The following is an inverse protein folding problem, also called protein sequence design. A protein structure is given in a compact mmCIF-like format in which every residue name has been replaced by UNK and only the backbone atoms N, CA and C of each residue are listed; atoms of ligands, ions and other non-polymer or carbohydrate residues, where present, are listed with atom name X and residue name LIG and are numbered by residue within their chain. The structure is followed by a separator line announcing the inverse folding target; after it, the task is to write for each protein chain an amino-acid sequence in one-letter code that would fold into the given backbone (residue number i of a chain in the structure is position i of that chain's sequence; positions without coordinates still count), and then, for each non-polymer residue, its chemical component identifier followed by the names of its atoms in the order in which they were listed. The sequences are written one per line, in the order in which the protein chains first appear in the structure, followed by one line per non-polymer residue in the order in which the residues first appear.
data_IF_331648106933
#
_entry.id   IF_331648106933
#
_cell.length_a   1.000
_cell.length_b   1.000
_cell.length_c   1.000
_cell.angle_alpha   90.00
_cell.angle_beta   90.00
_cell.angle_gamma   90.00
#
_symmetry.space_group_name_H-M   'P 1'
#
loop_
_entity.id
_entity.type
_entity.pdbx_description
1 polymer ?
#
# COMPACT_ATOMS: atom_id res chain seq x y z
N UNK A 1 8.21 -5.42 19.25
CA UNK A 1 9.79 -4.52 18.87
C UNK A 1 8.96 -3.38 18.06
N UNK A 2 8.42 -3.87 16.82
CA UNK A 2 8.41 -3.01 15.67
C UNK A 2 7.31 -2.01 15.77
N UNK A 3 6.33 -2.46 17.00
CA UNK A 3 5.04 -0.90 17.56
C UNK A 3 6.08 -0.34 18.66
N UNK A 4 7.22 -0.82 19.57
CA UNK A 4 7.86 0.10 20.18
C UNK A 4 8.74 1.09 19.71
N UNK A 5 8.86 1.02 18.39
CA UNK A 5 9.46 2.16 17.07
C UNK A 5 8.43 2.69 16.68
N UNK A 6 7.05 2.68 16.32
CA UNK A 6 6.43 3.96 15.95
C UNK A 6 5.74 4.67 16.90
N UNK A 7 6.23 6.07 16.25
CA UNK A 7 6.24 6.94 17.19
C UNK A 7 4.56 7.46 16.76
N UNK A 8 4.21 7.93 17.71
CA UNK A 8 2.71 8.36 17.79
C UNK A 8 2.47 9.89 18.08
N UNK A 9 2.01 10.73 16.91
CA UNK A 9 2.57 12.34 16.84
C UNK A 9 0.87 12.96 16.59
N UNK A 10 0.25 13.39 18.63
CA UNK A 10 -0.77 14.43 18.51
C UNK A 10 -0.78 15.21 17.47
N UNK A 11 -1.81 15.42 17.01
CA UNK A 11 -2.73 16.89 16.66
C UNK A 11 -1.25 16.94 14.94
N UNK A 12 -1.06 16.34 14.62
CA UNK A 12 -0.26 16.11 12.86
C UNK A 12 -1.57 14.86 11.91
N UNK A 13 -1.20 15.58 10.74
CA UNK A 13 -1.36 17.33 10.14
C UNK A 13 -2.51 18.10 10.89
N UNK A 14 -3.28 17.72 11.35
CA UNK A 14 -4.13 18.85 11.86
C UNK A 14 -4.61 18.71 13.70
N UNK A 15 -5.00 19.27 14.17
CA UNK A 15 -5.80 19.14 15.38
C UNK A 15 -6.69 17.73 15.19
N UNK A 16 -6.60 17.20 16.18
CA UNK A 16 -7.47 15.86 16.35
C UNK A 16 -7.21 14.52 16.13
N UNK A 17 -6.33 15.00 15.03
CA UNK A 17 -5.26 13.18 14.35
C UNK A 17 -4.12 13.49 15.12
N UNK A 18 -3.71 11.83 15.37
CA UNK A 18 -2.74 11.22 15.81
C UNK A 18 -2.13 10.07 14.68
N UNK A 19 -0.74 11.35 13.81
CA UNK A 19 -0.02 10.37 13.26
C UNK A 19 0.80 9.27 13.58
N UNK A 20 0.09 8.18 12.87
CA UNK A 20 1.34 7.08 13.01
C UNK A 20 2.38 7.22 12.24
N UNK A 21 3.63 7.32 12.79
CA UNK A 21 5.20 7.44 12.47
C UNK A 21 5.97 5.81 12.33
N UNK A 22 5.95 5.33 11.18
CA UNK A 22 6.81 4.41 11.22
C UNK A 22 8.61 4.48 10.60
N UNK A 23 8.54 5.59 10.47
CA UNK A 23 10.05 6.18 9.97
C UNK A 23 11.26 5.36 10.88
N UNK A 24 10.68 5.49 11.87
CA UNK A 24 11.89 5.26 12.70
C UNK A 24 11.91 3.44 12.88
N UNK A 25 10.98 2.80 12.04
CA UNK A 25 11.15 1.16 12.09
C UNK A 25 12.23 1.08 10.94
N UNK A 26 12.07 2.00 9.89
CA UNK A 26 12.89 1.53 8.77
C UNK A 26 14.44 2.34 8.99
N UNK A 27 14.46 3.42 9.37
CA UNK A 27 15.81 3.60 10.05
C UNK A 27 16.77 3.02 11.25
N UNK A 28 15.90 1.89 12.12
CA UNK A 28 16.90 1.31 12.65
C UNK A 28 16.61 -0.35 12.08
N UNK A 29 18.20 -0.61 11.56
CA UNK A 29 18.45 -1.73 10.59
C UNK A 29 17.47 -3.24 11.42
N UNK A 30 17.90 -2.93 12.93
CA UNK A 30 17.22 -4.86 12.85
C UNK A 30 15.47 -4.39 12.66
N UNK A 31 14.84 -3.36 13.05
CA UNK A 31 13.37 -2.91 12.13
C UNK A 31 13.31 -3.25 10.84
N UNK A 32 13.82 -2.72 10.38
CA UNK A 32 13.60 -3.21 8.71
C UNK A 32 13.74 -3.89 8.98
N UNK A 33 14.76 -4.71 9.10
CA UNK A 33 14.98 -6.42 8.71
C UNK A 33 13.64 -7.33 8.75
N UNK A 34 12.96 -6.88 10.76
CA UNK A 34 12.12 -7.60 11.21
C UNK A 34 10.88 -7.04 10.32
N UNK A 35 10.98 -6.02 10.25
CA UNK A 35 9.35 -5.51 9.48
C UNK A 35 9.26 -6.51 7.98
N UNK A 36 10.43 -6.44 6.90
CA UNK A 36 10.42 -7.09 6.01
C UNK A 36 10.23 -8.55 5.85
N UNK A 37 10.24 -9.37 6.91
CA UNK A 37 10.74 -10.62 7.22
C UNK A 37 9.35 -10.96 7.74
N UNK A 38 8.37 -10.05 8.67
CA UNK A 38 6.97 -10.33 9.40
C UNK A 38 6.16 -9.84 8.31
N UNK A 39 6.33 -9.33 7.30
CA UNK A 39 5.06 -8.68 6.20
C UNK A 39 5.11 -10.16 4.79
N UNK A 40 6.53 -10.58 4.77
CA UNK A 40 6.72 -11.72 4.13
C UNK A 40 6.24 -13.33 4.88
N UNK A 41 5.82 -12.85 6.06
CA UNK A 41 5.56 -14.29 6.70
C UNK A 41 3.91 -14.38 6.88
N UNK A 42 3.69 -13.21 6.80
CA UNK A 42 2.02 -12.35 6.82
C UNK A 42 1.53 -12.51 5.81
N UNK A 43 2.19 -12.50 4.34
CA UNK A 43 1.35 -12.42 3.20
C UNK A 43 0.04 -13.13 2.95
N UNK A 44 -1.08 -11.92 2.47
CA UNK A 44 -2.34 -12.72 2.42
C UNK A 44 -3.01 -13.89 1.58
N UNK A 45 -1.84 -14.07 0.17
CA UNK A 45 -1.71 -14.81 -0.36
C UNK A 45 -0.48 -15.43 -0.45
N UNK A 46 -0.08 -16.75 -1.40
CA UNK A 46 1.05 -17.47 -1.67
C UNK A 46 1.59 -16.47 -2.88
N UNK A 47 3.07 -16.44 -2.75
CA UNK A 47 3.77 -15.76 -3.62
C UNK A 47 3.90 -16.32 -4.99
N UNK A 48 3.54 -17.63 -5.30
CA UNK A 48 3.40 -18.04 -6.62
C UNK A 48 1.46 -17.89 -6.89
N UNK A 49 0.66 -16.76 -6.40
CA UNK A 49 -0.63 -16.58 -6.93
C UNK A 49 -0.46 -14.76 -7.53
N UNK A 50 1.03 -14.53 -7.39
CA UNK A 50 1.12 -12.42 -7.67
C UNK A 50 2.37 -12.99 -8.59
N UNK A 51 2.44 -11.88 -9.41
CA UNK A 51 3.69 -11.75 -10.36
C UNK A 51 3.85 -10.51 -10.10
N UNK A 52 3.73 -9.60 -9.42
CA UNK A 52 4.34 -8.29 -9.11
C UNK A 52 3.39 -7.45 -8.06
N UNK A 53 4.63 -6.93 -7.11
CA UNK A 53 3.85 -6.16 -6.24
C UNK A 53 3.57 -4.82 -6.51
N UNK A 54 2.28 -3.80 -6.29
CA UNK A 54 2.10 -2.36 -6.28
C UNK A 54 2.37 -1.53 -5.39
N UNK A 55 3.10 -0.74 -5.09
CA UNK A 55 3.66 -0.05 -4.17
C UNK A 55 2.80 1.56 -4.43
N UNK A 56 2.08 2.08 -3.20
CA UNK A 56 1.24 3.33 -3.38
C UNK A 56 2.04 4.62 -3.17
N UNK A 57 2.01 5.59 -3.51
CA UNK A 57 2.90 6.61 -3.21
C UNK A 57 2.31 7.46 -1.49
N UNK A 58 3.59 7.42 -1.07
CA UNK A 58 4.89 7.16 -1.41
C UNK A 58 5.56 6.60 -0.58
N UNK A 59 4.90 6.30 0.94
CA UNK A 59 5.59 5.24 2.26
C UNK A 59 4.89 3.47 1.71
N UNK A 60 4.11 3.27 0.59
CA UNK A 60 4.51 1.85 0.40
C UNK A 60 6.23 1.84 -0.97
N UNK A 61 6.30 2.90 -1.25
CA UNK A 61 7.63 2.64 -2.22
C UNK A 61 9.03 2.58 -0.79
N UNK A 62 8.95 2.57 0.50
CA UNK A 62 10.14 2.50 1.36
C UNK A 62 10.09 0.76 1.71
N UNK A 63 9.31 0.32 1.06
CA UNK A 63 9.61 -0.68 1.68
C UNK A 63 8.98 -2.09 0.43
N UNK A 64 8.04 -1.68 -0.53
CA UNK A 64 7.65 -2.34 -1.64
C UNK A 64 8.69 -2.88 -2.45
N UNK A 65 9.75 -1.90 -3.13
CA UNK A 65 10.62 -2.82 -4.06
C UNK A 65 11.44 -3.73 -3.37
N UNK A 66 11.69 -3.64 -1.93
CA UNK A 66 12.47 -4.64 -0.93
C UNK A 66 11.79 -5.90 -0.86
N UNK A 67 10.52 -6.08 -0.65
CA UNK A 67 9.33 -6.89 -0.94
C UNK A 67 9.90 -7.97 -2.15
N UNK A 68 9.68 -6.73 -3.59
CA UNK A 68 9.61 -7.38 -4.68
C UNK A 68 10.58 -8.17 -4.94
N UNK A 69 11.94 -7.41 -5.11
CA UNK A 69 13.36 -7.97 -4.81
C UNK A 69 13.22 -8.96 -3.93
N UNK A 70 12.93 -9.51 -2.71
CA UNK A 70 13.07 -10.75 -2.12
C UNK A 70 12.37 -12.06 -2.50
N UNK A 71 11.29 -11.60 -2.88
CA UNK A 71 10.29 -12.88 -3.57
C UNK A 71 10.24 -12.76 -5.14
N UNK A 72 11.84 -12.19 -5.70
CA UNK A 72 11.81 -12.60 -7.11
C UNK A 72 10.55 -12.07 -7.80
N UNK A 73 9.82 -10.55 -7.34
CA UNK A 73 8.54 -10.25 -8.32
C UNK A 73 9.27 -8.56 -8.77
N UNK A 74 8.38 -8.25 -9.89
CA UNK A 74 8.62 -7.39 -10.31
C UNK A 74 7.71 -5.93 -9.71
N UNK A 75 8.08 -4.85 -9.23
CA UNK A 75 7.53 -3.50 -8.78
C UNK A 75 6.86 -2.71 -9.86
N UNK A 76 5.84 -2.54 -9.29
CA UNK A 76 4.96 -1.27 -10.13
C UNK A 76 4.93 0.02 -9.29
N UNK A 77 4.91 1.10 -9.71
CA UNK A 77 4.59 2.42 -9.08
C UNK A 77 3.30 2.97 -9.22
N UNK A 78 2.52 3.01 -7.98
CA UNK A 78 1.49 3.69 -8.37
C UNK A 78 1.25 5.16 -7.43
N UNK A 79 1.31 6.32 -8.61
CA UNK A 79 1.75 7.50 -8.15
C UNK A 79 0.49 8.60 -8.37
N UNK A 80 0.84 9.55 -7.51
CA UNK A 80 0.00 10.35 -7.71
C UNK A 80 -0.51 10.95 -9.13
N UNK A 81 -1.21 11.53 -9.60
CA UNK A 81 -1.20 12.39 -10.76
C UNK A 81 -0.27 13.64 -11.09
N UNK A 82 0.15 13.23 -12.37
CA UNK A 82 1.64 14.37 -12.42
C UNK A 82 3.16 13.91 -12.45
N UNK A 83 2.70 12.98 -11.63
CA UNK A 83 4.15 12.40 -11.11
C UNK A 83 5.08 11.54 -12.27
N UNK A 84 4.63 10.90 -12.97
CA UNK A 84 4.62 9.72 -13.90
C UNK A 84 5.10 10.35 -15.49
N UNK A 85 5.99 9.85 -16.37
CA UNK A 85 5.90 10.57 -17.56
C UNK A 85 4.82 10.31 -18.46
N UNK A 86 4.33 10.35 -19.92
CA UNK A 86 3.12 9.72 -20.64
C UNK A 86 3.60 8.66 -20.92
N UNK A 87 3.17 7.57 -21.40
CA UNK A 87 2.08 7.84 -21.36
C UNK A 87 1.63 7.00 -19.99
N UNK A 88 0.22 7.48 -19.63
CA UNK A 88 -0.32 6.99 -18.17
C UNK A 88 -2.14 6.39 -18.07
N UNK A 89 -2.29 5.48 -17.56
CA UNK A 89 -3.58 4.97 -16.85
C UNK A 89 -3.89 5.65 -15.59
N UNK A 90 -5.42 6.99 -15.07
CA UNK A 90 -5.50 6.96 -14.21
C UNK A 90 -6.50 6.68 -13.16
N UNK A 91 -7.04 6.78 -12.18
CA UNK A 91 -7.80 6.62 -11.45
C UNK A 91 -7.97 7.64 -10.33
N UNK A 92 -9.23 8.34 -10.72
CA UNK A 92 -9.93 9.44 -9.42
C UNK A 92 -10.77 8.77 -8.17
N UNK A 93 -10.59 9.32 -7.59
CA UNK A 93 -11.39 8.85 -6.47
C UNK A 93 -11.84 10.18 -5.50
N UNK A 94 -12.43 10.58 -4.28
CA UNK A 94 -13.16 11.55 -3.65
C UNK A 94 -12.19 11.63 -2.34
N UNK A 95 -11.69 12.54 -1.84
CA UNK A 95 -11.76 13.37 -0.52
C UNK A 95 -12.25 13.83 -0.21
N UNK A 96 -12.00 13.63 1.57
CA UNK A 96 -13.18 14.43 2.45
C UNK A 96 -13.51 15.98 2.09
N UNK A 97 -12.13 16.53 1.26
CA UNK A 97 -12.47 17.89 0.51
C UNK A 97 -11.89 17.62 -1.28
N UNK A 98 -12.71 17.36 -1.74
CA UNK A 98 -12.20 17.47 -3.29
C UNK A 98 -11.97 16.30 -3.63
N UNK A 99 -11.06 16.25 -4.83
CA UNK A 99 -10.63 14.66 -5.53
C UNK A 99 -9.34 14.64 -5.51
N UNK A 100 -8.33 13.41 -5.44
CA UNK A 100 -7.56 12.87 -5.86
C UNK A 100 -7.52 11.76 -7.08
N UNK A 101 -6.35 11.56 -7.56
CA UNK A 101 -6.32 11.08 -8.82
C UNK A 101 -4.89 9.76 -8.58
N UNK A 102 -4.74 8.40 -8.83
CA UNK A 102 -3.34 8.03 -8.96
C UNK A 102 -3.37 7.46 -10.41
N UNK A 103 -2.00 7.15 -10.52
CA UNK A 103 -1.54 6.62 -11.94
C UNK A 103 -0.79 5.59 -12.00
N UNK A 104 -0.44 4.63 -13.18
CA UNK A 104 0.19 3.87 -13.29
C UNK A 104 0.64 4.24 -14.86
N UNK A 105 2.39 3.77 -15.34
CA UNK A 105 2.40 4.04 -16.52
C UNK A 105 1.24 2.63 -17.43
N UNK A 106 1.37 3.00 -18.26
CA UNK A 106 0.26 2.12 -19.44
C UNK A 106 1.04 1.02 -19.53
N UNK A 107 2.20 0.50 -20.07
CA UNK A 107 2.58 -0.69 -19.73
C UNK A 107 3.02 -1.50 -18.66
N UNK A 108 2.80 -0.56 -17.77
CA UNK A 108 3.42 -1.10 -16.41
C UNK A 108 3.00 -2.23 -15.87
N UNK A 109 1.41 -2.69 -16.27
CA UNK A 109 0.44 -3.95 -16.21
C UNK A 109 0.14 -4.69 -17.14
N UNK A 110 0.94 -5.92 -17.57
CA UNK A 110 0.69 -6.85 -18.82
C UNK A 110 -0.78 -7.01 -18.66
N UNK A 111 -1.26 -7.72 -19.27
CA UNK A 111 -2.92 -7.78 -19.34
C UNK A 111 -2.70 -9.61 -18.52
N UNK A 112 -3.76 -9.68 -17.84
CA UNK A 112 -3.38 -10.95 -17.21
C UNK A 112 -2.51 -11.24 -15.90
N UNK A 113 -1.90 -10.16 -15.60
CA UNK A 113 -0.98 -10.08 -14.29
C UNK A 113 -1.62 -10.17 -13.28
N UNK A 114 -0.98 -10.77 -12.33
CA UNK A 114 -1.87 -10.65 -10.93
C UNK A 114 -0.59 -10.06 -10.16
N UNK A 115 -1.27 -9.18 -9.32
CA UNK A 115 -0.35 -8.39 -8.37
C UNK A 115 -1.12 -7.78 -7.22
N UNK A 116 0.03 -7.83 -5.87
CA UNK A 116 -0.14 -7.49 -4.57
C UNK A 116 -0.37 -6.39 -4.27
N UNK A 117 -0.83 -5.60 -4.05
CA UNK A 117 -1.24 -4.11 -3.30
C UNK A 117 -0.18 -4.40 -2.70
N UNK A 118 0.78 -3.18 -2.10
CA UNK A 118 1.27 -2.69 -0.64
C UNK A 118 1.37 -1.31 -0.32
N UNK A 119 1.17 -1.02 0.88
CA UNK A 119 1.41 0.14 1.47
C UNK A 119 1.49 0.29 3.15
N UNK A 120 1.72 0.92 3.57
CA UNK A 120 2.30 1.52 4.91
C UNK A 120 0.66 1.29 5.46
N UNK A 121 -0.27 1.81 5.33
CA UNK A 121 -1.23 1.94 6.13
C UNK A 121 -2.34 2.15 5.39
N UNK A 122 -3.63 1.27 6.22
CA UNK A 122 -5.03 1.51 5.74
C UNK A 122 -5.72 2.12 6.58
N UNK A 123 -6.48 3.35 6.19
CA UNK A 123 -7.62 4.28 6.79
C UNK A 123 -8.94 4.01 6.51
N UNK A 124 -9.26 4.73 5.32
CA UNK A 124 -10.62 4.71 4.80
C UNK A 124 -10.58 3.83 4.03
N UNK A 125 -9.37 3.34 3.19
CA UNK A 125 -9.24 2.56 2.14
C UNK A 125 -9.59 2.99 0.64
N UNK A 126 -9.55 4.06 0.47
CA UNK A 126 -10.30 5.16 -0.79
C UNK A 126 -8.92 4.85 -1.92
N UNK A 127 -7.50 4.98 -1.17
CA UNK A 127 -6.25 5.18 -2.32
C UNK A 127 -6.22 3.48 -2.80
N UNK A 128 -6.55 2.97 -1.51
CA UNK A 128 -6.22 1.15 -2.37
C UNK A 128 -7.38 0.61 -3.04
N UNK A 129 -8.72 1.15 -2.85
CA UNK A 129 -9.58 1.20 -3.87
C UNK A 129 -9.74 1.59 -4.99
N UNK A 130 -8.89 2.84 -5.13
CA UNK A 130 -8.65 3.76 -6.60
C UNK A 130 -7.31 3.11 -7.34
N UNK A 131 -6.51 2.64 -6.58
CA UNK A 131 -5.43 1.38 -6.80
C UNK A 131 -5.77 0.21 -7.70
N UNK A 132 -6.63 -0.64 -7.03
CA UNK A 132 -7.45 -1.37 -7.38
C UNK A 132 -7.99 -1.80 -9.11
N UNK A 133 -8.74 -0.25 -8.74
CA UNK A 133 -9.76 -0.16 -10.04
C UNK A 133 -9.05 0.35 -11.55
N UNK A 134 -7.70 0.93 -10.71
CA UNK A 134 -6.85 1.00 -12.41
C UNK A 134 -5.92 -0.16 -12.21
N UNK A 135 -5.60 -0.74 -11.46
CA UNK A 135 -4.66 -1.89 -12.16
C UNK A 135 -5.84 -2.82 -12.91
N UNK A 136 -6.98 -2.97 -12.69
CA UNK A 136 -8.16 -3.95 -13.36
C UNK A 136 -8.03 -3.19 -14.53
N UNK A 137 -8.36 -1.66 -14.72
CA UNK A 137 -8.63 -1.11 -15.70
C UNK A 137 -7.30 -0.98 -16.84
N UNK A 138 -6.33 -1.58 -16.67
CA UNK A 138 -5.22 -1.54 -17.33
C UNK A 138 -4.94 -2.98 -17.60
N UNK A 139 -6.06 -3.72 -17.15
CA UNK A 139 -5.70 -5.04 -17.68
C UNK A 139 -5.34 -6.22 -16.59
N UNK A 140 -4.82 -5.88 -15.60
CA UNK A 140 -4.22 -6.85 -14.75
C UNK A 140 -5.33 -7.44 -13.60
N UNK A 141 -4.71 -7.94 -12.38
CA UNK A 141 -5.60 -8.91 -11.35
C UNK A 141 -5.09 -8.26 -9.97
N UNK A 142 -6.15 -7.45 -8.79
CA UNK A 142 -4.86 -7.19 -7.80
C UNK A 142 -5.73 -8.66 -7.15
N UNK A 143 -4.82 -9.26 -6.57
CA UNK A 143 -5.11 -10.43 -5.64
C UNK A 143 -4.88 -10.70 -4.16
N UNK A 144 -4.61 -9.09 -4.13
CA UNK A 144 -4.84 -9.32 -2.39
C UNK A 144 -3.92 -7.71 -1.94
N UNK A 145 -4.06 -7.54 -0.61
CA UNK A 145 -3.55 -6.07 -0.13
C UNK A 145 -2.09 -6.80 1.20
N UNK A 146 -1.62 -6.01 1.24
CA UNK A 146 -0.53 -6.27 2.45
C UNK A 146 -0.41 -5.08 3.15
N UNK A 147 -0.49 -4.48 4.18
CA UNK A 147 -0.34 -3.17 4.85
C UNK A 147 0.96 -3.32 6.37
N UNK A 148 1.25 -2.48 6.63
CA UNK A 148 1.76 -2.58 7.80
C UNK A 148 1.05 -2.19 9.00
N UNK A 149 0.29 -1.02 8.84
CA UNK A 149 -0.74 -0.50 9.86
C UNK A 149 -2.12 -0.97 9.20
N UNK A 150 -3.33 -1.04 9.98
CA UNK A 150 -4.74 -0.83 9.94
C UNK A 150 -5.15 0.22 11.37
N UNK A 151 -5.87 1.18 10.57
CA UNK A 151 -6.48 1.95 11.58
C UNK A 151 -8.02 1.62 11.98
N UNK A 152 -8.33 0.79 13.35
CA UNK A 152 -9.45 0.67 13.44
C UNK A 152 -10.24 1.84 13.43
N UNK A 153 -11.32 1.28 13.13
CA UNK A 153 -12.85 2.34 13.62
C UNK A 153 -13.14 3.21 12.14
N UNK A 154 -12.16 3.04 11.10
CA UNK A 154 -12.32 3.75 9.76
C UNK A 154 -13.12 2.92 8.58
N UNK A 155 -13.01 1.55 8.94
CA UNK A 155 -14.13 0.19 8.15
C UNK A 155 -12.73 0.37 6.70
N UNK A 156 -11.34 0.75 6.55
CA UNK A 156 -11.14 0.91 5.31
C UNK A 156 -10.86 -0.54 4.41
N UNK A 157 -11.08 -1.77 5.07
CA UNK A 157 -11.30 -2.80 4.67
C UNK A 157 -11.96 -3.32 3.67
N UNK A 158 -13.59 -2.33 4.20
CA UNK A 158 -14.75 -2.92 3.54
C UNK A 158 -15.16 -2.37 2.20
N UNK A 159 -14.04 -1.58 1.87
CA UNK A 159 -13.70 -1.20 0.25
C UNK A 159 -12.83 -1.88 -0.50
N UNK A 160 -12.14 -3.00 -0.13
CA UNK A 160 -11.43 -4.27 -0.89
C UNK A 160 -12.07 -5.56 -1.19
N UNK A 161 -13.42 -5.19 -1.81
CA UNK A 161 -14.43 -5.70 -2.58
C UNK A 161 -14.10 -7.80 -1.69
N UNK A 162 -13.75 -7.48 -0.61
CA UNK A 162 -13.47 -8.94 -0.36
C UNK A 162 -12.02 -9.75 -0.15
N UNK A 163 -11.48 -9.13 -1.35
CA UNK A 163 -10.15 -9.34 -1.06
C UNK A 163 -8.97 -10.00 0.18
N UNK A 164 -8.16 -10.86 -0.16
CA UNK A 164 -7.70 -11.33 1.12
C UNK A 164 -6.26 -9.91 1.36
N UNK A 165 -6.13 -9.94 2.10
CA UNK A 165 -5.53 -8.67 2.83
C UNK A 165 -5.01 -8.89 4.59
N UNK A 166 -3.71 -8.66 4.46
CA UNK A 166 -2.64 -8.66 5.88
C UNK A 166 -2.79 -7.33 6.24
N UNK A 167 -2.55 -6.94 7.88
CA UNK A 167 -1.99 -5.84 8.45
C UNK A 167 -0.87 -6.33 9.65
N UNK A 168 0.14 -6.12 9.62
CA UNK A 168 0.98 -6.56 10.88
C UNK A 168 0.64 -5.59 12.33
N UNK A 169 0.24 -4.49 12.43
CA UNK A 169 0.06 -3.85 13.44
C UNK A 169 -2.17 -3.24 13.17
N UNK A 170 -2.37 -3.64 14.21
CA UNK A 170 -3.94 -2.43 14.37
C UNK A 170 -3.95 -1.25 15.18
N UNK A 171 -3.98 -0.27 14.78
CA UNK A 171 -4.40 0.99 15.94
C UNK A 171 -5.32 1.40 16.11
N UNK A 172 -5.58 2.13 16.98
CA UNK A 172 -6.81 3.43 17.10
C UNK A 172 -6.68 4.39 15.91
N UNK A 173 -7.75 4.55 15.08
CA UNK A 173 -7.77 6.15 14.16
C UNK A 173 -7.46 6.91 15.14
#
# INVERSE_FOLDING_TARGET
YLVSLVRSVPGFPKEGIIFRDFMPVLADPKGLKILLKALEEALPVSPSEFDSIAGLESRGFLFGPAMAAHLGKGFIAVRKAGKLPPETIGESYDLEYGTASVEIETDAVQAGKRVLIVDDLIATGGTAKAATDLIEKAGGTVVGFSFVMRLDGLDGLDKLDGKPSSSLIAMPA
#
